data_IF_549413269151
#
_entry.id   IF_549413269151
#
_cell.length_a   1.000
_cell.length_b   1.000
_cell.length_c   1.000
_cell.angle_alpha   90.00
_cell.angle_beta   90.00
_cell.angle_gamma   90.00
#
_symmetry.space_group_name_H-M   'P 1'
#
loop_
_entity.id
_entity.type
_entity.pdbx_description
1 polymer ?
#
# COMPACT_ATOMS: atom_id res chain seq x y z
N UNK A 1 -3.20 3.46 23.38
CA UNK A 1 -4.14 2.72 22.18
C UNK A 1 -3.89 2.94 20.46
N UNK A 2 -3.88 1.88 20.06
CA UNK A 2 -3.75 2.04 18.76
C UNK A 2 -4.71 2.98 18.05
N UNK A 3 -4.38 3.89 16.88
CA UNK A 3 -5.64 4.51 15.93
C UNK A 3 -5.32 4.25 14.40
N UNK A 4 -6.46 4.23 13.58
CA UNK A 4 -6.21 4.02 12.04
C UNK A 4 -5.56 4.94 11.52
N UNK A 5 -4.50 4.60 10.77
CA UNK A 5 -4.44 5.54 9.63
C UNK A 5 -5.13 5.92 8.63
N UNK A 6 -5.42 7.07 8.53
CA UNK A 6 -6.21 7.89 7.01
C UNK A 6 -5.09 8.35 6.18
N UNK A 7 -5.37 7.34 4.77
CA UNK A 7 -4.83 8.07 3.96
C UNK A 7 -5.77 10.04 3.07
N UNK A 8 -5.04 10.61 3.27
CA UNK A 8 -6.04 11.68 2.83
C UNK A 8 -5.76 12.50 1.32
N UNK A 9 -4.88 11.76 0.92
CA UNK A 9 -3.82 12.22 -0.81
C UNK A 9 -3.55 11.02 -1.03
N UNK A 10 -3.22 10.50 -2.08
CA UNK A 10 -2.68 9.80 -2.86
C UNK A 10 -2.11 10.67 -4.29
N UNK A 11 -0.60 10.44 -4.07
CA UNK A 11 -0.20 11.26 -5.75
C UNK A 11 -0.03 10.01 -6.23
N UNK A 12 -0.11 9.84 -7.87
CA UNK A 12 0.35 8.86 -8.81
C UNK A 12 1.33 9.72 -9.42
N UNK A 13 3.04 9.31 -9.15
CA UNK A 13 3.95 9.37 -10.02
C UNK A 13 4.12 8.92 -10.84
N UNK A 14 3.57 8.22 -11.62
CA UNK A 14 3.57 7.43 -12.72
C UNK A 14 2.98 7.48 -14.10
N UNK A 15 2.91 7.20 -15.32
CA UNK A 15 2.46 7.91 -16.66
C UNK A 15 1.03 6.83 -16.26
N UNK A 16 1.21 5.20 -15.68
CA UNK A 16 0.17 4.86 -15.72
C UNK A 16 -1.10 4.68 -14.83
N UNK A 17 -2.25 4.17 -15.08
CA UNK A 17 -3.44 4.49 -13.79
C UNK A 17 -3.00 3.60 -12.82
N UNK A 18 -3.32 3.76 -11.57
CA UNK A 18 -2.96 3.54 -10.64
C UNK A 18 -4.34 2.67 -9.81
N UNK A 19 -4.86 1.49 -9.69
CA UNK A 19 -5.63 0.84 -8.97
C UNK A 19 -5.42 0.46 -6.92
N UNK A 20 -6.71 1.08 -6.69
CA UNK A 20 -6.11 0.68 -5.20
C UNK A 20 -7.92 0.01 -4.86
N UNK A 21 -7.96 -0.99 -4.12
CA UNK A 21 -8.98 -1.91 -3.90
C UNK A 21 -8.90 -1.97 -2.66
N UNK A 22 -9.81 -1.59 -1.66
CA UNK A 22 -10.13 -2.45 -0.47
C UNK A 22 -10.62 -3.04 -0.17
N UNK A 23 -10.13 -4.47 0.37
CA UNK A 23 -10.73 -5.90 0.85
C UNK A 23 -11.93 -5.48 2.16
N UNK A 24 -10.91 -4.75 2.64
CA UNK A 24 -12.05 -4.17 4.29
C UNK A 24 -13.23 -3.61 4.17
N UNK A 25 -13.25 -2.77 2.80
CA UNK A 25 -14.60 -1.99 2.86
C UNK A 25 -14.92 -2.37 1.24
N UNK A 26 -15.81 -3.32 1.49
CA UNK A 26 -16.75 -4.27 -0.11
C UNK A 26 -15.77 -4.66 -1.04
N UNK A 27 -14.68 -4.61 -1.41
CA UNK A 27 -13.54 -4.21 -2.28
C UNK A 27 -13.69 -2.75 -3.57
N UNK A 28 -14.16 -2.06 -2.55
CA UNK A 28 -14.24 -0.29 -2.99
C UNK A 28 -13.15 0.14 -3.65
N UNK A 29 -13.34 0.01 -4.99
CA UNK A 29 -11.85 0.67 -6.02
C UNK A 29 -12.05 2.42 -5.89
N UNK A 30 -10.72 2.53 -5.98
CA UNK A 30 -10.27 3.61 -6.38
C UNK A 30 -9.45 3.78 -7.70
N UNK A 31 -9.69 4.45 -8.52
CA UNK A 31 -8.90 4.53 -9.50
C UNK A 31 -7.92 6.13 -10.00
N UNK A 32 -6.67 6.01 -10.10
CA UNK A 32 -5.84 7.14 -10.21
C UNK A 32 -5.24 8.05 -11.32
N UNK A 33 -5.43 8.03 -12.26
CA UNK A 33 -4.81 8.53 -14.05
C UNK A 33 -3.06 9.09 -13.40
N UNK A 34 -2.74 8.65 -14.67
CA UNK A 34 -1.31 8.81 -14.85
C UNK A 34 -0.68 10.74 -13.87
N UNK A 35 0.60 10.61 -13.26
CA UNK A 35 0.52 11.97 -12.73
C UNK A 35 -0.50 12.65 -12.33
N UNK A 36 -1.92 12.42 -11.73
CA UNK A 36 -2.62 12.75 -10.85
C UNK A 36 -2.67 12.60 -9.49
N UNK A 37 -3.56 13.26 -8.57
CA UNK A 37 -3.90 13.39 -7.24
C UNK A 37 -5.25 12.80 -7.30
N UNK A 38 -5.27 11.30 -5.88
CA UNK A 38 -6.46 11.66 -5.16
C UNK A 38 -6.70 12.11 -3.89
N UNK A 39 -7.55 12.54 -3.60
CA UNK A 39 -8.28 13.10 -2.21
C UNK A 39 -9.37 12.65 -1.75
N UNK A 40 -9.55 12.33 -0.37
CA UNK A 40 -10.81 11.53 0.19
C UNK A 40 -10.00 10.80 1.47
N UNK A 41 -11.21 10.28 1.70
CA UNK A 41 -10.34 9.65 3.42
C UNK A 41 -10.20 8.09 3.03
N UNK A 42 -9.09 7.42 3.03
CA UNK A 42 -9.23 5.99 2.81
C UNK A 42 -8.36 5.47 4.21
N UNK A 43 -9.01 4.75 5.06
CA UNK A 43 -8.92 3.75 6.22
C UNK A 43 -7.63 2.41 5.85
N UNK A 44 -6.66 2.95 6.28
CA UNK A 44 -5.91 1.75 6.52
C UNK A 44 -6.41 0.37 7.08
N UNK A 45 -6.31 -0.79 6.52
CA UNK A 45 -7.16 -1.58 7.11
C UNK A 45 -5.98 -2.14 8.49
N UNK A 46 -6.60 -2.59 9.40
CA UNK A 46 -5.94 -3.28 10.54
C UNK A 46 -5.37 -5.06 10.30
N UNK A 47 -4.25 -5.20 10.44
CA UNK A 47 -4.04 -7.13 10.11
C UNK A 47 -2.93 -6.98 11.14
N UNK A 48 -2.98 -8.51 11.68
CA UNK A 48 -2.35 -8.77 12.80
C UNK A 48 -1.72 -10.21 12.54
N UNK A 49 -2.32 -10.91 11.11
CA UNK A 49 -1.79 -11.86 10.96
C UNK A 49 -1.75 -12.40 9.41
N UNK A 50 -1.86 -13.99 8.95
CA UNK A 50 -1.57 -13.99 7.87
C UNK A 50 -3.30 -14.38 7.41
N UNK A 51 -4.21 -14.59 8.34
CA UNK A 51 -5.78 -15.35 7.96
C UNK A 51 -6.58 -13.90 7.96
N UNK A 52 -6.24 -12.62 8.02
CA UNK A 52 -6.62 -11.43 7.45
C UNK A 52 -6.62 -10.67 6.26
N UNK A 53 -5.31 -11.50 5.67
CA UNK A 53 -5.14 -10.99 3.92
C UNK A 53 -6.25 -10.21 3.24
N UNK A 54 -7.53 -10.79 3.78
CA UNK A 54 -8.88 -10.55 2.28
C UNK A 54 -9.08 -8.90 3.18
N UNK A 55 -8.59 -8.44 4.00
CA UNK A 55 -9.03 -6.76 4.65
C UNK A 55 -7.72 -5.72 3.75
N UNK A 56 -6.81 -6.75 3.68
CA UNK A 56 -5.64 -5.62 3.11
C UNK A 56 -6.29 -4.49 1.28
N UNK A 57 -5.66 -3.49 1.11
CA UNK A 57 -5.58 -2.81 0.24
C UNK A 57 -4.24 -3.26 -0.83
N UNK A 58 -5.08 -3.57 -1.84
CA UNK A 58 -4.60 -4.06 -2.92
C UNK A 58 -4.35 -2.93 -3.78
N UNK A 59 -2.90 -2.82 -3.91
CA UNK A 59 -2.48 -1.85 -4.67
C UNK A 59 -1.83 -2.14 -6.33
N UNK A 60 -2.24 -1.79 -7.56
CA UNK A 60 -1.47 -2.19 -9.10
C UNK A 60 -1.89 -1.33 -9.86
N UNK A 61 -0.43 -1.50 -10.43
CA UNK A 61 -0.33 -0.24 -11.78
C UNK A 61 -0.75 -0.96 -13.09
N UNK A 62 -1.55 -0.39 -13.88
CA UNK A 62 -2.15 -0.40 -15.52
C UNK A 62 -0.73 -0.71 -15.58
N UNK A 63 -0.78 -1.87 -16.95
CA UNK A 63 -0.01 -2.06 -18.44
C UNK A 63 1.00 -3.59 -17.31
N UNK A 64 0.67 -4.09 -16.12
CA UNK A 64 1.29 -5.18 -15.56
C UNK A 64 2.40 -5.36 -14.85
N UNK A 65 2.62 -3.50 -14.12
CA UNK A 65 3.91 -3.58 -13.15
C UNK A 65 3.62 -4.00 -11.85
N UNK A 66 2.81 -4.78 -11.91
CA UNK A 66 3.05 -5.49 -10.65
C UNK A 66 1.79 -5.18 -9.37
N UNK A 67 1.56 -6.06 -8.45
CA UNK A 67 0.79 -5.75 -6.84
C UNK A 67 1.48 -5.80 -6.35
N UNK A 68 0.93 -4.61 -5.09
CA UNK A 68 1.41 -4.66 -3.91
C UNK A 68 0.05 -4.33 -2.78
N UNK A 69 0.02 -5.30 -1.31
CA UNK A 69 -0.41 -5.62 -0.64
C UNK A 69 -0.16 -4.36 0.57
N UNK A 70 -1.17 -3.37 1.13
CA UNK A 70 -1.00 -2.28 1.70
C UNK A 70 -1.79 -2.79 2.95
N UNK A 71 -1.37 -2.68 4.22
CA UNK A 71 -1.90 -2.66 5.44
C UNK A 71 -1.21 -2.00 6.74
N UNK A 72 -2.17 -2.21 7.77
CA UNK A 72 -1.19 -1.26 9.14
C UNK A 72 -1.05 -2.50 10.02
N UNK A 73 0.12 -2.32 10.62
CA UNK A 73 0.33 -3.97 11.59
C UNK A 73 -0.07 -3.05 12.56
N UNK A 74 -0.84 -3.58 13.71
CA UNK A 74 -1.34 -3.53 14.93
C UNK A 74 -0.52 -4.25 16.20
N UNK A 75 -0.37 -5.68 15.77
CA UNK A 75 0.32 -6.59 16.49
C UNK A 75 2.57 -6.57 16.24
N UNK A 76 3.29 -6.18 15.13
CA UNK A 76 4.19 -6.43 15.48
C UNK A 76 4.79 -5.11 14.67
N UNK A 77 5.74 -4.57 15.43
CA UNK A 77 5.80 -4.66 17.12
C UNK A 77 4.09 -4.02 17.44
N UNK A 78 4.27 -4.48 18.84
CA UNK A 78 2.60 -4.27 18.97
C UNK A 78 2.84 -2.73 19.50
N UNK A 79 1.48 -1.55 19.17
CA UNK A 79 1.58 -0.34 19.40
C UNK A 79 2.45 0.70 18.37
N UNK A 80 3.51 0.13 17.54
CA UNK A 80 3.82 0.96 16.71
C UNK A 80 2.81 1.58 15.49
N UNK A 81 2.00 0.73 15.05
CA UNK A 81 1.01 0.86 13.69
C UNK A 81 1.61 0.87 12.43
N UNK A 82 2.63 0.50 12.69
CA UNK A 82 3.43 1.00 10.67
C UNK A 82 3.02 0.51 10.42
N UNK A 83 2.73 1.00 9.11
CA UNK A 83 1.87 0.96 7.83
C UNK A 83 2.97 -0.29 7.24
N UNK A 84 2.51 -1.02 6.96
CA UNK A 84 3.80 -2.38 5.79
C UNK A 84 2.93 -2.37 4.45
N UNK A 85 4.09 -3.40 3.66
CA UNK A 85 3.34 -3.54 2.46
C UNK A 85 4.04 -4.91 2.37
N UNK A 86 3.90 -5.54 1.16
CA UNK A 86 4.37 -6.77 0.53
C UNK A 86 3.80 -7.02 -0.81
N UNK A 87 5.02 -7.12 -1.83
CA UNK A 87 4.83 -7.21 -3.24
C UNK A 87 5.28 -8.36 -3.57
N UNK A 88 3.60 -8.63 -4.38
CA UNK A 88 3.45 -10.09 -4.91
C UNK A 88 1.87 -10.46 -5.28
N UNK A 89 1.77 -11.67 -6.26
CA UNK A 89 0.63 -11.79 -6.52
C UNK A 89 -0.40 -12.12 -5.26
N UNK A 90 0.38 -12.73 -4.52
CA UNK A 90 -0.34 -13.37 -3.13
C UNK A 90 -0.17 -12.37 -1.86
N UNK A 91 -0.83 -12.44 -0.84
CA UNK A 91 -0.83 -12.16 -0.09
C UNK A 91 0.30 -12.61 1.30
N UNK A 92 1.35 -11.95 1.88
CA UNK A 92 1.91 -12.22 2.69
C UNK A 92 2.42 -11.08 3.97
N UNK A 93 2.41 -11.79 5.05
CA UNK A 93 2.46 -10.75 6.49
C UNK A 93 3.98 -11.17 7.04
N UNK A 94 4.33 -12.07 7.08
CA UNK A 94 5.44 -12.31 7.32
C UNK A 94 6.49 -12.19 6.46
N UNK A 95 6.15 -11.86 4.91
CA UNK A 95 7.24 -11.47 4.02
C UNK A 95 7.23 -10.18 4.34
N UNK A 96 6.08 -9.10 4.47
CA UNK A 96 5.93 -8.01 4.61
C UNK A 96 7.12 -6.90 5.64
N UNK A 97 7.22 -5.83 4.90
CA UNK A 97 8.45 -4.44 5.04
C UNK A 97 7.04 -3.39 5.22
N UNK A 98 7.77 -2.71 6.62
CA UNK A 98 7.69 -1.08 6.45
C UNK A 98 8.03 -0.54 5.21
N UNK A 99 6.30 0.48 5.30
CA UNK A 99 6.52 1.20 3.57
C UNK A 99 7.44 2.90 4.68
N UNK A 100 8.23 3.42 3.66
CA UNK A 100 9.47 4.14 4.04
C UNK A 100 8.40 5.22 4.66
N UNK A 101 9.32 6.17 5.29
CA UNK A 101 8.99 7.94 5.67
C UNK A 101 8.30 7.66 6.91
N UNK A 102 6.91 9.06 6.77
CA UNK A 102 5.69 8.76 8.20
C UNK A 102 4.66 7.48 8.44
N UNK A 103 5.34 6.45 8.23
CA UNK A 103 4.55 5.12 7.94
C UNK A 103 4.07 4.83 9.48
N UNK A 104 4.49 5.78 10.64
CA UNK A 104 3.72 4.99 11.68
C UNK A 104 3.15 6.48 12.47
N UNK A 105 2.07 6.23 13.93
CA UNK A 105 1.89 7.22 14.81
C UNK A 105 0.74 7.45 14.38
N UNK A 106 0.15 6.92 14.04
CA UNK A 106 -1.76 6.96 13.14
C UNK A 106 -1.94 8.00 12.54
N UNK A 107 -3.27 8.27 12.23
CA UNK A 107 -3.84 9.47 11.50
C UNK A 107 -3.77 9.78 10.41
N UNK A 108 -3.65 11.82 9.42
CA UNK A 108 -3.74 11.84 8.50
C UNK A 108 -2.34 11.60 7.36
N UNK A 109 -2.28 10.54 6.58
CA UNK A 109 -1.06 10.42 5.96
C UNK A 109 -1.36 10.88 4.27
N UNK A 110 -0.32 11.18 3.64
CA UNK A 110 -0.40 11.23 2.05
C UNK A 110 0.15 10.16 1.77
N UNK A 111 0.19 9.15 0.95
CA UNK A 111 0.69 8.24 -0.11
C UNK A 111 1.24 8.77 -1.30
N UNK A 112 2.56 8.69 -1.47
CA UNK A 112 3.41 8.56 -3.10
C UNK A 112 3.47 6.94 -3.60
N UNK A 113 2.96 7.31 -4.62
CA UNK A 113 3.24 6.07 -5.38
C UNK A 113 4.14 5.92 -6.70
N UNK A 114 5.48 5.69 -6.77
CA UNK A 114 5.73 5.41 -7.99
C UNK A 114 6.79 3.99 -8.41
N UNK A 115 7.18 3.57 -9.73
CA UNK A 115 7.54 2.73 -10.35
C UNK A 115 8.64 2.88 -10.69
N UNK A 116 9.18 1.72 -9.82
CA UNK A 116 10.93 1.75 -10.40
C UNK A 116 11.48 0.50 -11.27
N UNK A 117 12.17 1.06 -12.21
CA UNK A 117 13.01 -0.63 -12.88
C UNK A 117 13.75 -1.19 -11.64
N UNK A 118 13.91 -2.40 -11.55
CA UNK A 118 14.96 -3.05 -10.97
C UNK A 118 15.06 -4.55 -11.46
N UNK A 119 16.43 -5.09 -11.52
CA UNK A 119 17.32 -6.35 -11.78
C UNK A 119 16.69 -7.56 -10.56
N UNK A 120 16.01 -8.37 -11.62
CA UNK A 120 15.66 -9.43 -10.67
C UNK A 120 15.94 -10.42 -11.60
N UNK A 121 17.38 -11.22 -11.05
CA UNK A 121 17.83 -12.31 -11.77
C UNK A 121 18.42 -12.33 -13.16
N UNK A 122 18.91 -11.30 -12.94
CA UNK A 122 19.45 -10.97 -14.56
C UNK A 122 18.03 -10.57 -15.98
N UNK A 123 16.94 -10.16 -15.15
CA UNK A 123 15.94 -9.55 -16.11
C UNK A 123 15.42 -8.24 -15.54
N UNK A 124 15.19 -7.55 -16.29
CA UNK A 124 14.40 -6.06 -15.86
C UNK A 124 13.29 -6.38 -15.44
N UNK A 125 12.37 -6.29 -14.27
CA UNK A 125 11.82 -6.05 -13.99
C UNK A 125 10.82 -4.89 -12.88
N UNK A 126 9.62 -4.46 -12.65
CA UNK A 126 8.69 -3.68 -12.28
C UNK A 126 9.09 -3.45 -10.88
N UNK A 127 9.24 -2.81 -9.93
CA UNK A 127 8.99 -2.89 -8.67
C UNK A 127 8.08 -1.37 -7.97
N UNK A 128 6.95 -1.69 -7.31
CA UNK A 128 6.23 -0.73 -6.88
C UNK A 128 6.80 0.09 -5.66
N UNK A 129 7.31 1.20 -5.79
CA UNK A 129 7.99 1.77 -4.04
C UNK A 129 6.53 2.82 -4.03
N UNK A 130 6.77 2.59 -2.75
CA UNK A 130 5.57 3.12 -1.91
C UNK A 130 6.47 4.13 -0.53
N UNK A 131 5.86 5.24 0.18
CA UNK A 131 6.13 6.28 0.75
C UNK A 131 5.51 7.05 1.02
N UNK A 132 5.05 7.76 2.50
CA UNK A 132 4.44 7.71 3.32
C UNK A 132 5.06 9.35 4.04
N UNK A 133 4.42 10.32 3.36
CA UNK A 133 4.62 11.71 3.80
C UNK A 133 3.99 12.21 4.73
#
# INVERSE_FOLDING_TARGET
>A
MASKTHIRTIKNETEFSIVIVNGEDGNKRIEIDGFKKWQGDLVVPWIGRQGEAWKALKIYVTGGKGNVWVFQDYWNPPHKDAIKYYEGNEFSYEGAKEIRGNNQGAGDKLLLINVIEVEKNGQRAHSINLEMA
#
